data_IF_899432331060
#
_entry.id   IF_899432331060
#
_cell.length_a   1.000
_cell.length_b   1.000
_cell.length_c   1.000
_cell.angle_alpha   90.00
_cell.angle_beta   90.00
_cell.angle_gamma   90.00
#
_symmetry.space_group_name_H-M   'P 1'
#
loop_
_entity.id
_entity.type
_entity.pdbx_description
1 polymer ?
#
# COMPACT_ATOMS: atom_id res chain seq x y z
N UNK A 1 6.43 0.49 -13.63
CA UNK A 1 7.72 0.83 -13.82
C UNK A 1 8.26 1.67 -12.29
N UNK A 2 7.51 1.15 -11.42
CA UNK A 2 8.45 1.24 -10.12
C UNK A 2 9.61 0.47 -9.97
N UNK A 3 9.41 -0.91 -9.92
CA UNK A 3 10.76 -1.68 -9.93
C UNK A 3 11.91 -0.79 -10.76
N UNK A 4 11.50 -0.63 -11.75
CA UNK A 4 12.55 -0.12 -13.05
C UNK A 4 13.37 1.06 -12.44
N UNK A 5 12.53 1.94 -11.38
CA UNK A 5 13.19 3.29 -11.40
C UNK A 5 13.91 2.73 -10.06
N UNK A 6 13.37 2.01 -9.29
CA UNK A 6 14.08 1.04 -8.00
C UNK A 6 15.33 0.57 -8.32
N UNK A 7 15.31 -0.10 -9.35
CA UNK A 7 16.66 -0.56 -9.85
C UNK A 7 17.57 0.14 -10.59
N UNK A 8 17.04 1.37 -10.69
CA UNK A 8 18.26 2.23 -11.63
C UNK A 8 18.78 3.58 -10.40
N UNK A 9 18.22 3.19 -9.57
CA UNK A 9 18.32 4.67 -8.04
C UNK A 9 19.21 3.41 -7.18
N UNK A 10 18.63 2.35 -6.59
CA UNK A 10 18.91 1.45 -6.16
C UNK A 10 20.06 -0.41 -6.60
N UNK A 11 21.08 0.21 -7.14
CA UNK A 11 21.52 -0.81 -8.08
C UNK A 11 22.03 -1.82 -6.84
N UNK A 12 22.19 -1.39 -5.79
CA UNK A 12 22.82 -2.63 -4.79
C UNK A 12 21.56 -3.46 -3.86
N UNK A 13 20.02 -2.81 -4.35
CA UNK A 13 18.90 -3.39 -3.67
C UNK A 13 18.65 -4.37 -4.81
N UNK A 14 18.31 -3.77 -5.87
CA UNK A 14 17.36 -4.75 -6.93
C UNK A 14 18.12 -4.02 -8.44
N UNK A 15 18.56 -5.13 -8.97
CA UNK A 15 18.99 -6.01 -9.85
C UNK A 15 17.70 -6.68 -10.91
N UNK A 16 17.29 -6.39 -11.84
CA UNK A 16 16.46 -6.56 -13.13
C UNK A 16 17.54 -7.55 -13.94
N UNK A 17 17.13 -9.04 -14.07
CA UNK A 17 18.03 -9.46 -14.75
C UNK A 17 17.05 -9.85 -15.99
N UNK A 18 15.99 -10.01 -15.89
CA UNK A 18 14.72 -9.94 -16.75
C UNK A 18 14.06 -9.92 -16.98
N UNK A 19 12.97 -9.14 -17.97
CA UNK A 19 11.50 -8.84 -17.93
C UNK A 19 10.66 -9.52 -18.99
N UNK A 20 9.89 -10.38 -18.35
CA UNK A 20 8.68 -11.03 -19.14
C UNK A 20 7.70 -10.50 -19.17
N UNK A 21 7.27 -10.44 -20.12
CA UNK A 21 5.96 -9.69 -20.87
C UNK A 21 5.33 -10.16 -22.05
N UNK A 22 3.70 -10.74 -21.87
CA UNK A 22 3.12 -10.59 -22.95
C UNK A 22 2.77 -9.93 -24.60
N UNK A 23 3.39 -8.33 -23.80
CA UNK A 23 3.46 -7.47 -25.21
C UNK A 23 4.85 -8.11 -26.44
N UNK A 24 4.17 -8.18 -27.32
CA UNK A 24 5.40 -8.80 -28.46
C UNK A 24 5.91 -6.90 -28.70
N UNK A 25 5.50 -5.95 -28.87
CA UNK A 25 6.19 -4.72 -29.26
C UNK A 25 6.97 -4.23 -27.82
N UNK A 26 7.09 -4.65 -26.67
CA UNK A 26 7.58 -4.32 -25.88
C UNK A 26 9.16 -4.18 -25.70
N UNK A 27 9.64 -2.95 -25.87
CA UNK A 27 11.02 -3.29 -25.13
C UNK A 27 11.35 -1.97 -23.91
N UNK A 28 11.92 -1.93 -23.28
CA UNK A 28 12.94 -1.14 -22.06
C UNK A 28 14.29 -1.35 -21.87
N UNK A 29 15.13 0.17 -22.68
CA UNK A 29 16.30 0.79 -23.24
C UNK A 29 16.67 0.01 -21.79
N UNK A 30 18.04 -0.73 -21.96
CA UNK A 30 19.08 -1.25 -20.83
C UNK A 30 18.52 -2.53 -19.82
N UNK A 31 17.40 -3.17 -20.45
CA UNK A 31 16.79 -4.08 -19.67
C UNK A 31 16.48 -5.42 -21.06
N UNK A 32 16.71 -6.34 -20.25
CA UNK A 32 16.70 -7.70 -21.10
C UNK A 32 14.93 -7.96 -21.12
N UNK A 33 14.30 -7.94 -21.73
CA UNK A 33 12.96 -8.20 -22.33
C UNK A 33 12.55 -8.93 -23.27
N UNK A 34 11.51 -10.41 -22.88
CA UNK A 34 11.43 -11.74 -23.51
C UNK A 34 9.82 -11.73 -23.83
N UNK A 35 9.29 -12.35 -24.50
CA UNK A 35 7.84 -13.06 -24.08
C UNK A 35 7.84 -14.16 -24.14
N UNK A 36 9.01 -14.89 -23.25
CA UNK A 36 9.17 -16.27 -23.36
C UNK A 36 9.62 -16.64 -22.04
N UNK A 37 8.88 -16.82 -20.92
CA UNK A 37 8.91 -17.13 -19.84
C UNK A 37 10.13 -17.86 -19.56
N UNK A 38 10.62 -19.34 -20.21
CA UNK A 38 11.47 -20.00 -20.24
C UNK A 38 12.76 -19.31 -19.95
N UNK A 39 12.54 -18.49 -21.05
CA UNK A 39 14.06 -17.67 -21.31
C UNK A 39 14.18 -16.74 -20.26
N UNK A 40 13.23 -15.92 -19.59
CA UNK A 40 13.15 -15.04 -18.63
C UNK A 40 13.70 -16.19 -17.98
N UNK A 41 13.01 -17.14 -16.94
CA UNK A 41 13.58 -17.65 -15.44
C UNK A 41 14.83 -18.20 -16.19
N UNK A 42 15.59 -18.48 -17.00
CA UNK A 42 16.91 -18.98 -17.44
C UNK A 42 17.95 -18.21 -16.95
N UNK A 43 17.52 -16.85 -16.78
CA UNK A 43 18.57 -15.47 -16.13
C UNK A 43 18.48 -16.05 -14.50
N UNK A 44 19.71 -15.78 -14.06
CA UNK A 44 20.51 -16.18 -12.46
C UNK A 44 19.79 -15.20 -11.62
N UNK A 45 18.20 -15.58 -10.96
CA UNK A 45 17.51 -14.72 -9.65
C UNK A 45 17.67 -15.72 -8.43
N UNK A 46 17.45 -14.28 -7.55
CA UNK A 46 17.23 -14.81 -6.32
C UNK A 46 15.64 -14.95 -6.04
N UNK A 47 14.73 -14.26 -7.11
CA UNK A 47 12.97 -14.38 -6.52
C UNK A 47 12.52 -13.76 -8.37
N UNK A 48 11.10 -13.83 -8.17
CA UNK A 48 10.47 -13.71 -9.36
C UNK A 48 8.97 -12.42 -8.91
N UNK A 49 9.31 -11.23 -9.53
CA UNK A 49 8.10 -10.48 -8.98
C UNK A 49 7.23 -10.58 -10.29
N UNK A 50 5.94 -10.98 -9.60
CA UNK A 50 4.19 -11.06 -10.40
C UNK A 50 4.28 -9.46 -10.18
N UNK A 51 4.39 -8.63 -11.21
CA UNK A 51 3.32 -7.39 -11.10
C UNK A 51 2.69 -7.35 -12.56
N UNK A 52 2.19 -8.70 -13.10
CA UNK A 52 0.78 -8.79 -14.00
C UNK A 52 -0.50 -8.51 -13.56
N UNK A 53 -1.40 -8.32 -14.45
CA UNK A 53 -2.37 -7.76 -14.55
C UNK A 53 -3.43 -9.30 -14.74
N UNK A 54 -4.74 -9.14 -14.49
CA UNK A 54 -5.53 -9.97 -14.03
C UNK A 54 -5.55 -11.27 -14.82
N UNK A 55 -5.30 -11.43 -16.22
CA UNK A 55 -5.36 -12.69 -16.99
C UNK A 55 -3.95 -13.21 -16.95
N UNK A 56 -4.22 -14.46 -16.54
CA UNK A 56 -3.12 -15.45 -16.09
C UNK A 56 -2.72 -15.60 -15.15
N UNK A 57 -3.08 -15.01 -13.85
CA UNK A 57 -2.15 -14.34 -12.70
C UNK A 57 -2.45 -15.54 -11.85
N UNK A 58 -3.32 -16.52 -11.87
CA UNK A 58 -3.73 -17.91 -10.82
C UNK A 58 -2.35 -18.93 -11.23
N UNK A 59 -2.38 -19.16 -13.02
CA UNK A 59 -1.46 -20.26 -14.04
C UNK A 59 -0.52 -19.42 -13.62
N UNK A 60 -0.14 -18.25 -13.61
CA UNK A 60 1.44 -17.57 -13.40
C UNK A 60 1.69 -18.30 -11.79
N UNK A 61 1.02 -17.76 -10.88
CA UNK A 61 1.72 -18.42 -9.11
C UNK A 61 1.91 -19.85 -9.29
N UNK A 62 1.15 -20.31 -9.82
CA UNK A 62 1.06 -22.24 -9.88
C UNK A 62 2.08 -22.36 -10.72
N UNK A 63 2.50 -22.10 -12.03
CA UNK A 63 3.88 -22.38 -12.39
C UNK A 63 4.63 -21.99 -12.18
N UNK A 64 5.30 -20.93 -11.60
CA UNK A 64 6.27 -20.74 -10.34
C UNK A 64 6.23 -21.45 -9.50
N UNK A 65 5.62 -21.63 -8.60
CA UNK A 65 5.59 -22.16 -7.47
C UNK A 65 5.59 -24.01 -7.99
N UNK A 66 5.49 -24.34 -8.83
CA UNK A 66 5.73 -25.61 -9.34
C UNK A 66 7.74 -25.83 -10.45
N UNK A 67 7.72 -24.59 -10.42
CA UNK A 67 9.75 -24.98 -10.71
C UNK A 67 10.11 -24.55 -9.23
N UNK A 68 9.69 -24.31 -8.05
CA UNK A 68 9.93 -23.90 -6.97
C UNK A 68 10.78 -22.57 -7.22
N UNK A 69 10.23 -21.82 -7.34
CA UNK A 69 10.85 -20.07 -7.64
C UNK A 69 10.42 -19.14 -6.38
N UNK A 70 10.97 -18.67 -5.82
CA UNK A 70 10.70 -17.51 -4.87
C UNK A 70 9.47 -16.56 -5.04
N UNK A 71 8.47 -16.15 -5.05
CA UNK A 71 7.75 -15.63 -5.78
C UNK A 71 7.49 -14.09 -4.55
N UNK A 72 7.54 -13.52 -5.12
CA UNK A 72 7.22 -11.91 -4.57
C UNK A 72 5.99 -11.33 -5.66
N UNK A 73 4.90 -11.08 -5.30
CA UNK A 73 3.79 -10.60 -5.76
C UNK A 73 3.45 -9.19 -5.11
N UNK A 74 2.46 -8.71 -6.41
CA UNK A 74 1.83 -7.60 -6.34
C UNK A 74 0.43 -7.97 -5.77
N UNK A 75 -0.87 -6.81 -5.16
CA UNK A 75 -1.76 -7.13 -4.72
C UNK A 75 -3.00 -7.87 -5.84
N UNK A 76 -2.27 -8.55 -7.05
CA UNK A 76 -3.36 -8.58 -7.89
C UNK A 76 -4.80 -9.75 -7.70
N UNK A 77 -4.56 -10.10 -6.32
CA UNK A 77 -5.73 -10.87 -5.97
C UNK A 77 -7.12 -10.47 -6.18
N UNK A 78 -7.12 -8.90 -6.10
CA UNK A 78 -8.62 -8.66 -5.89
C UNK A 78 -9.26 -9.06 -7.13
N UNK A 79 -9.27 -9.93 -8.27
CA UNK A 79 -9.70 -10.33 -9.05
C UNK A 79 -10.26 -11.93 -9.38
N UNK A 80 -9.35 -12.42 -8.34
CA UNK A 80 -9.68 -13.74 -8.12
C UNK A 80 -11.02 -14.33 -7.90
N UNK A 81 -11.68 -15.39 -8.35
CA UNK A 81 -12.61 -15.49 -7.29
C UNK A 81 -12.32 -16.40 -6.35
N UNK A 82 -13.40 -16.75 -5.62
CA UNK A 82 -13.14 -17.64 -4.09
C UNK A 82 -12.16 -18.64 -3.50
N UNK A 83 -12.67 -19.22 -4.89
CA UNK A 83 -12.55 -20.48 -5.18
C UNK A 83 -10.67 -20.26 -5.35
N UNK A 84 -10.78 -19.49 -6.64
CA UNK A 84 -8.99 -19.28 -7.32
C UNK A 84 -8.72 -18.55 -5.60
N UNK A 85 -8.83 -17.73 -5.08
CA UNK A 85 -8.45 -17.46 -3.65
C UNK A 85 -8.06 -18.22 -2.62
N UNK A 86 -8.91 -19.36 -2.81
CA UNK A 86 -8.62 -20.48 -2.21
C UNK A 86 -6.82 -21.38 -2.66
N UNK A 87 -6.89 -21.18 -3.90
CA UNK A 87 -5.81 -22.00 -4.80
C UNK A 87 -4.57 -21.17 -4.43
N UNK A 88 -4.79 -19.99 -4.70
CA UNK A 88 -3.39 -19.27 -4.39
C UNK A 88 -3.05 -18.90 -2.69
N UNK A 89 -3.95 -19.11 -1.98
CA UNK A 89 -3.71 -18.94 -0.75
C UNK A 89 -2.36 -20.39 -0.19
N UNK A 90 -2.70 -21.42 -1.01
CA UNK A 90 -1.90 -22.31 -0.67
C UNK A 90 -0.39 -22.29 -1.33
N UNK A 91 0.20 -21.60 -1.80
CA UNK A 91 1.46 -20.89 -2.77
C UNK A 91 1.83 -20.27 -1.56
N UNK A 92 3.41 -20.73 -1.63
CA UNK A 92 4.52 -20.25 -0.76
C UNK A 92 4.62 -18.95 -1.40
N UNK A 93 5.32 -17.39 -0.92
CA UNK A 93 5.41 -16.27 -1.85
C UNK A 93 5.33 -15.69 -0.10
N UNK A 94 5.71 -14.40 -1.03
CA UNK A 94 5.19 -13.26 -0.25
C UNK A 94 4.26 -11.93 -0.93
N UNK A 95 4.12 -11.13 -0.48
CA UNK A 95 3.10 -9.96 -1.19
C UNK A 95 3.67 -8.54 -0.70
N UNK A 96 3.75 -8.12 -1.77
CA UNK A 96 4.25 -6.91 -1.99
C UNK A 96 3.39 -5.73 -1.75
N UNK A 97 3.13 -5.67 -0.49
CA UNK A 97 1.95 -4.87 0.15
C UNK A 97 2.52 -3.30 0.20
N UNK A 98 2.72 -2.35 -0.33
CA UNK A 98 3.06 -1.28 0.34
C UNK A 98 2.86 -0.38 1.45
N UNK A 99 1.56 -0.53 1.39
CA UNK A 99 0.32 1.04 1.92
C UNK A 99 0.77 0.73 2.96
N UNK A 100 0.75 0.24 4.36
CA UNK A 100 1.47 -0.09 5.48
C UNK A 100 2.97 0.65 5.58
N UNK A 101 3.68 0.77 4.66
CA UNK A 101 5.05 1.23 4.11
C UNK A 101 5.20 2.52 3.78
N UNK A 102 4.20 2.95 3.19
CA UNK A 102 4.21 5.02 2.81
C UNK A 102 4.74 5.55 3.94
N UNK A 103 5.73 6.58 3.88
CA UNK A 103 6.53 7.06 4.64
C UNK A 103 5.22 7.58 5.72
N UNK A 104 3.71 8.18 5.24
CA UNK A 104 3.00 8.88 5.84
C UNK A 104 2.31 7.86 7.12
N UNK A 105 1.80 6.85 6.39
CA UNK A 105 1.46 5.16 7.24
C UNK A 105 2.54 4.93 8.36
N UNK A 106 3.60 4.49 8.03
CA UNK A 106 4.81 4.63 8.78
C UNK A 106 4.56 5.29 9.91
N UNK A 107 4.78 6.54 9.22
CA UNK A 107 5.07 7.60 10.61
C UNK A 107 3.83 7.84 11.47
N UNK A 108 2.25 7.75 10.86
CA UNK A 108 1.18 7.56 11.83
C UNK A 108 1.13 6.23 12.62
N UNK A 109 1.55 5.38 12.05
CA UNK A 109 2.10 3.81 12.72
C UNK A 109 2.70 4.52 14.04
N UNK A 110 3.61 4.73 13.60
CA UNK A 110 4.82 4.92 14.66
C UNK A 110 3.96 6.21 15.85
N UNK A 111 3.56 7.22 15.57
CA UNK A 111 3.09 8.10 16.44
C UNK A 111 1.90 7.48 17.29
N UNK A 112 1.16 6.06 17.21
CA UNK A 112 0.16 5.97 17.61
C UNK A 112 0.58 5.31 19.05
N UNK A 113 2.14 5.21 19.48
CA UNK A 113 2.62 4.95 20.70
C UNK A 113 2.35 5.71 21.57
N UNK A 114 1.83 7.13 21.27
CA UNK A 114 1.60 8.61 21.95
C UNK A 114 0.22 8.51 22.55
N UNK A 115 -0.47 8.01 21.45
CA UNK A 115 -2.08 7.63 22.01
C UNK A 115 -2.50 6.51 23.17
N UNK A 116 -1.69 6.15 23.73
CA UNK A 116 -2.22 4.77 24.29
C UNK A 116 -3.10 3.52 23.42
N UNK A 117 -3.64 2.56 24.56
CA UNK A 117 -4.42 1.64 23.35
C UNK A 117 -5.54 2.18 22.47
N UNK A 118 -4.91 1.58 21.42
CA UNK A 118 -6.07 2.11 19.83
C UNK A 118 -7.36 1.11 19.97
N UNK A 119 -8.38 1.83 19.35
CA UNK A 119 -9.42 1.28 19.77
C UNK A 119 -10.09 1.44 18.35
N UNK A 120 -9.67 2.73 17.92
CA UNK A 120 -10.71 3.09 16.43
C UNK A 120 -9.62 3.63 15.12
N UNK A 121 -10.02 2.95 14.06
CA UNK A 121 -9.08 3.27 13.06
C UNK A 121 -10.10 4.22 12.07
N UNK A 122 -10.09 5.58 11.34
CA UNK A 122 -11.00 5.78 10.20
C UNK A 122 -9.89 5.46 8.75
N UNK A 123 -10.28 5.85 7.79
CA UNK A 123 -9.69 5.67 6.45
C UNK A 123 -10.72 6.04 5.18
N UNK A 124 -10.34 7.11 4.72
CA UNK A 124 -11.35 7.52 3.54
C UNK A 124 -10.41 7.29 2.20
N UNK A 125 -11.29 7.35 1.14
CA UNK A 125 -10.47 7.29 -0.32
C UNK A 125 -9.23 6.25 -0.60
N UNK A 126 -9.05 5.28 0.44
CA UNK A 126 -8.33 3.82 -0.15
C UNK A 126 -9.23 2.64 -1.11
N UNK A 127 -8.39 2.42 -1.73
CA UNK A 127 -9.14 1.11 -1.79
C UNK A 127 -9.33 0.04 -0.87
N UNK A 128 -9.95 -0.86 -1.07
CA UNK A 128 -10.37 -1.87 0.14
C UNK A 128 -9.50 -2.86 0.63
N UNK A 129 -8.61 -3.22 0.42
CA UNK A 129 -7.42 -3.91 0.28
C UNK A 129 -6.31 -3.59 0.80
N UNK A 130 -5.60 -2.20 0.31
CA UNK A 130 -4.73 -1.26 1.21
C UNK A 130 -5.47 -1.14 2.34
N UNK A 131 -7.40 -0.44 2.30
CA UNK A 131 -7.17 -0.06 3.39
C UNK A 131 -7.26 -1.52 4.34
N UNK A 132 -7.47 -2.61 4.29
CA UNK A 132 -7.53 -3.81 5.21
C UNK A 132 -5.89 -3.83 5.52
N UNK A 133 -5.01 -3.73 4.81
CA UNK A 133 -3.53 -3.73 5.29
C UNK A 133 -3.49 -2.81 5.97
N UNK A 134 -3.83 -1.58 6.10
CA UNK A 134 -3.59 -0.49 6.99
C UNK A 134 -4.40 -0.79 8.15
N UNK A 135 -5.52 -1.46 8.34
CA UNK A 135 -6.45 -1.75 9.65
C UNK A 135 -5.80 -2.91 10.58
N UNK A 136 -4.99 -3.90 9.53
CA UNK A 136 -4.46 -4.93 10.34
C UNK A 136 -2.94 -4.58 11.16
N UNK A 137 -2.57 -3.58 10.44
CA UNK A 137 -1.32 -2.92 10.68
C UNK A 137 -1.45 -1.97 11.75
N UNK A 138 -2.57 -1.29 12.50
CA UNK A 138 -2.81 -0.15 13.32
C UNK A 138 -3.65 -0.94 14.17
N UNK A 139 -4.88 -1.85 14.17
CA UNK A 139 -5.57 -2.44 15.53
C UNK A 139 -5.07 -3.46 15.33
N UNK A 140 -4.51 -4.23 14.54
CA UNK A 140 -3.73 -6.07 14.85
C UNK A 140 -4.63 -6.86 14.65
N UNK A 141 -5.85 -6.44 14.07
CA UNK A 141 -6.81 -7.60 13.79
C UNK A 141 -7.00 -8.37 12.57
N UNK A 142 -6.45 -9.65 13.01
CA UNK A 142 -6.16 -10.68 11.84
C UNK A 142 -7.50 -11.83 11.48
N UNK A 143 -8.22 -11.51 11.56
CA UNK A 143 -10.09 -12.31 11.64
C UNK A 143 -10.65 -11.50 10.46
N UNK A 144 -11.11 -12.32 9.69
CA UNK A 144 -12.62 -11.64 9.09
C UNK A 144 -13.53 -11.45 9.85
N UNK A 145 -13.99 -10.28 9.50
CA UNK A 145 -15.10 -9.43 10.58
C UNK A 145 -16.22 -9.57 10.34
N UNK A 146 -17.56 -9.81 11.64
CA UNK A 146 -18.61 -10.48 11.43
C UNK A 146 -19.52 -9.10 11.83
N UNK A 147 -19.13 -8.49 12.10
CA UNK A 147 -20.08 -7.15 12.85
C UNK A 147 -20.13 -6.27 11.70
N UNK A 148 -20.90 -6.02 10.59
CA UNK A 148 -20.62 -4.77 9.41
C UNK A 148 -21.73 -4.15 9.56
N UNK A 149 -21.74 -2.84 9.54
CA UNK A 149 -23.06 -2.15 9.09
C UNK A 149 -22.35 -1.42 8.18
N UNK A 150 -23.23 -1.04 7.15
CA UNK A 150 -23.37 -0.02 5.70
C UNK A 150 -24.23 0.51 5.93
N UNK A 151 -23.62 2.02 4.99
CA UNK A 151 -24.28 2.92 4.62
C UNK A 151 -24.13 3.18 3.26
N UNK A 152 -24.96 3.64 2.14
CA UNK A 152 -24.54 3.60 1.05
C UNK A 152 -25.73 4.68 0.41
N UNK A 153 -25.45 5.79 -0.28
CA UNK A 153 -26.22 6.46 -0.58
C UNK A 153 -25.61 7.39 -1.48
N UNK A 154 -26.80 7.99 -2.10
CA UNK A 154 -26.36 9.14 -3.69
C UNK A 154 -25.57 10.17 -3.61
N UNK A 155 -24.96 10.46 -3.75
CA UNK A 155 -23.62 11.21 -3.70
C UNK A 155 -23.05 12.22 -5.18
N UNK A 156 -22.66 13.43 -5.18
CA UNK A 156 -21.74 13.69 -6.54
C UNK A 156 -20.41 14.33 -6.63
N UNK A 157 -19.68 14.45 -7.17
CA UNK A 157 -18.09 15.29 -7.10
C UNK A 157 -18.15 15.55 -8.63
N UNK A 158 -16.92 16.15 -9.00
CA UNK A 158 -16.83 16.56 -10.20
C UNK A 158 -15.53 15.93 -10.28
N UNK A 159 -15.31 15.38 -12.05
CA UNK A 159 -14.51 14.76 -12.52
C UNK A 159 -12.84 15.92 -12.15
N UNK A 160 -11.51 14.98 -11.82
CA UNK A 160 -10.76 15.47 -11.49
C UNK A 160 -9.53 14.89 -12.32
N UNK A 161 -8.21 15.12 -12.11
CA UNK A 161 -7.50 14.24 -13.21
C UNK A 161 -7.13 12.78 -12.48
N UNK A 162 -7.56 12.04 -13.71
CA UNK A 162 -7.15 10.39 -12.95
C UNK A 162 -5.67 10.03 -13.01
N UNK A 163 -5.22 9.26 -12.98
CA UNK A 163 -4.04 8.62 -12.42
C UNK A 163 -3.38 9.07 -13.70
N UNK A 164 -3.75 9.35 -14.86
CA UNK A 164 -2.79 9.90 -16.14
C UNK A 164 -2.45 11.28 -16.30
N UNK A 165 -3.13 11.75 -15.37
CA UNK A 165 -2.94 13.45 -15.42
C UNK A 165 -3.87 14.20 -16.59
N UNK A 166 -5.17 13.34 -17.42
CA UNK A 166 -5.74 14.04 -18.01
C UNK A 166 -7.09 14.53 -17.13
N UNK A 167 -7.29 16.00 -17.23
CA UNK A 167 -8.35 16.55 -16.40
C UNK A 167 -9.35 16.21 -17.30
N UNK A 168 -10.33 15.49 -17.18
CA UNK A 168 -11.31 15.65 -17.63
C UNK A 168 -12.70 16.95 -16.96
N UNK A 169 -12.84 17.72 -18.19
CA UNK A 169 -13.24 18.84 -18.39
C UNK A 169 -14.61 19.63 -17.21
N UNK A 170 -13.90 19.07 -15.44
CA UNK A 170 -14.67 19.58 -14.62
C UNK A 170 -16.53 18.98 -14.60
N UNK A 171 -16.58 17.90 -15.50
CA UNK A 171 -17.94 17.09 -15.44
C UNK A 171 -18.60 16.84 -14.52
N UNK A 172 -19.45 16.90 -13.40
CA UNK A 172 -20.29 16.54 -12.12
C UNK A 172 -20.58 14.48 -12.92
N UNK A 173 -19.98 14.07 -11.59
CA UNK A 173 -20.06 12.63 -11.62
C UNK A 173 -21.25 12.30 -10.47
N UNK A 174 -22.15 11.36 -11.16
CA UNK A 174 -22.73 11.06 -9.52
C UNK A 174 -22.37 9.34 -9.33
N UNK A 175 -22.39 9.14 -7.80
CA UNK A 175 -22.13 7.60 -7.56
C UNK A 175 -22.65 7.73 -6.47
N UNK A 176 -22.36 6.28 -5.86
CA UNK A 176 -22.85 5.65 -4.75
C UNK A 176 -21.80 6.18 -3.50
N UNK A 177 -21.94 6.55 -2.54
CA UNK A 177 -20.89 6.65 -1.95
C UNK A 177 -20.64 5.64 -0.63
N UNK A 178 -20.10 4.81 -0.34
CA UNK A 178 -20.38 3.59 0.44
C UNK A 178 -19.19 3.99 2.18
N UNK A 179 -20.05 4.01 3.10
CA UNK A 179 -19.26 3.89 4.29
C UNK A 179 -19.89 2.44 4.78
N UNK A 180 -18.49 1.61 5.48
CA UNK A 180 -18.70 0.57 6.40
C UNK A 180 -18.22 0.86 7.62
N UNK A 181 -18.84 0.60 8.36
CA UNK A 181 -18.52 0.45 9.85
C UNK A 181 -18.13 -0.82 10.52
N UNK A 182 -16.90 -1.45 10.79
CA UNK A 182 -16.70 -2.85 11.50
C UNK A 182 -16.76 -2.83 12.91
N UNK A 183 -16.84 -3.65 13.52
CA UNK A 183 -16.69 -3.85 14.88
C UNK A 183 -16.34 -5.09 15.12
N UNK A 184 -14.94 -5.24 16.27
CA UNK A 184 -14.17 -6.26 16.20
C UNK A 184 -14.75 -6.23 17.47
N UNK A 185 -14.60 -8.21 18.20
CA UNK A 185 -14.59 -8.35 19.67
C UNK A 185 -14.37 -8.02 20.51
N UNK A 186 -13.08 -7.65 19.97
CA UNK A 186 -11.71 -7.18 20.65
C UNK A 186 -12.27 -5.69 21.10
N UNK A 187 -13.69 -4.84 20.96
CA UNK A 187 -13.84 -3.72 20.90
C UNK A 187 -13.03 -2.83 20.02
N UNK A 188 -12.83 -3.21 18.99
CA UNK A 188 -12.31 -1.98 18.07
C UNK A 188 -12.84 -1.85 17.02
N UNK A 189 -12.67 -0.41 16.45
CA UNK A 189 -14.08 -0.09 15.49
C UNK A 189 -12.93 0.56 14.36
N UNK A 190 -13.55 0.10 12.99
CA UNK A 190 -12.86 0.47 11.65
C UNK A 190 -13.88 0.90 10.96
N UNK A 191 -14.00 2.05 10.46
CA UNK A 191 -14.71 3.13 9.48
C UNK A 191 -14.20 3.21 7.81
N UNK A 192 -14.86 2.71 6.83
CA UNK A 192 -14.34 3.00 5.92
C UNK A 192 -15.11 3.87 5.08
N UNK A 193 -14.77 4.77 4.29
CA UNK A 193 -15.50 5.94 3.67
C UNK A 193 -15.02 5.67 2.34
N UNK A 194 -15.15 4.95 1.35
CA UNK A 194 -14.55 5.13 0.15
C UNK A 194 -15.47 4.44 -1.21
N UNK A 195 -15.01 5.35 -2.55
CA UNK A 195 -15.67 4.93 -3.05
C UNK A 195 -15.08 5.61 -4.59
N UNK A 196 -15.04 4.16 -5.79
CA UNK A 196 -13.76 3.91 -6.30
C UNK A 196 -14.16 5.31 -8.05
N UNK A 197 -15.18 6.17 -7.55
CA UNK A 197 -15.10 6.92 -8.36
C UNK A 197 -14.49 8.34 -7.62
N UNK A 198 -14.12 8.32 -6.56
CA UNK A 198 -13.84 9.30 -5.43
C UNK A 198 -11.52 9.43 -5.72
N UNK A 199 -11.54 7.96 -6.45
CA UNK A 199 -9.95 7.33 -5.84
C UNK A 199 -9.02 8.65 -7.28
N UNK A 200 -8.04 8.91 -6.70
CA UNK A 200 -7.48 9.49 -7.25
C UNK A 200 -8.09 11.26 -7.49
N UNK A 201 -9.29 11.16 -6.85
CA UNK A 201 -9.75 12.78 -7.05
C UNK A 201 -9.01 13.88 -6.30
N UNK A 202 -8.64 14.92 -6.91
CA UNK A 202 -7.61 15.69 -5.94
C UNK A 202 -8.36 16.61 -5.45
N UNK A 203 -9.81 16.80 -5.36
CA UNK A 203 -11.06 17.29 -4.35
C UNK A 203 -11.63 16.76 -3.17
N UNK A 204 -10.96 14.88 -3.14
CA UNK A 204 -10.81 14.39 -2.32
C UNK A 204 -9.69 13.63 -1.42
N UNK A 205 -9.50 14.25 -0.47
CA UNK A 205 -8.06 13.59 0.19
C UNK A 205 -8.56 12.65 0.82
N UNK A 206 -7.20 11.41 0.76
CA UNK A 206 -6.92 10.42 1.57
C UNK A 206 -6.53 10.71 3.02
N UNK A 207 -8.13 10.42 3.86
CA UNK A 207 -7.50 10.74 5.31
C UNK A 207 -7.57 9.40 5.83
N UNK A 208 -6.25 9.46 6.78
CA UNK A 208 -6.34 8.75 8.22
C UNK A 208 -6.61 9.66 9.42
N UNK A 209 -7.55 8.64 10.49
CA UNK A 209 -7.76 9.09 11.71
C UNK A 209 -7.59 7.53 13.17
N UNK A 210 -6.66 7.76 13.43
CA UNK A 210 -6.06 6.67 14.01
C UNK A 210 -6.57 7.27 15.97
N UNK A 211 -7.83 6.38 16.89
CA UNK A 211 -8.21 7.23 17.79
C UNK A 211 -7.40 6.20 19.23
N UNK A 212 -6.82 6.29 20.22
CA UNK A 212 -7.22 5.64 21.44
C UNK A 212 -7.16 6.31 22.29
N UNK A 213 -7.00 5.51 23.88
CA UNK A 213 -6.81 5.26 25.50
C UNK A 213 -6.83 7.38 25.44
N UNK A 214 -5.70 7.93 25.05
CA UNK A 214 -5.34 8.77 25.50
C UNK A 214 -5.28 10.37 24.16
N UNK A 215 -5.80 9.76 22.89
CA UNK A 215 -5.90 11.10 22.14
C UNK A 215 -6.07 10.03 20.42
N UNK A 216 -5.26 11.26 19.71
CA UNK A 216 -5.85 10.87 18.22
C UNK A 216 -4.84 11.36 17.70
N UNK A 217 -4.19 10.12 16.54
CA UNK A 217 -3.10 10.58 15.36
C UNK A 217 -3.92 10.67 14.16
N UNK A 218 -3.65 11.93 13.08
CA UNK A 218 -4.08 11.78 11.76
C UNK A 218 -2.62 12.13 11.04
N UNK A 219 -3.78 11.96 9.85
CA UNK A 219 -2.52 12.92 8.72
C UNK A 219 -1.52 13.89 8.65
N UNK A 220 -1.88 15.04 9.70
CA UNK A 220 -1.52 16.18 10.22
C UNK A 220 -0.77 16.53 11.43
N UNK A 221 -1.16 15.22 12.28
CA UNK A 221 0.55 14.96 13.26
C UNK A 221 -0.64 14.10 14.46
N UNK A 222 -0.26 14.37 15.73
CA UNK A 222 -1.08 13.66 17.21
C UNK A 222 -1.44 15.12 17.96
N UNK A 223 -2.06 14.45 18.63
CA UNK A 223 -2.92 14.87 19.61
C UNK A 223 -3.11 14.02 20.93
N UNK A 224 -2.61 13.85 21.91
CA UNK A 224 -2.97 13.55 23.31
C UNK A 224 -2.56 14.42 24.35
N UNK A 225 -3.54 13.34 25.61
CA UNK A 225 -3.07 14.50 27.13
C UNK A 225 -1.51 13.90 27.34
N UNK A 226 -1.26 14.65 28.08
CA UNK A 226 0.33 14.99 28.96
C UNK A 226 0.09 14.34 30.01
N UNK A 227 0.89 13.71 30.89
CA UNK A 227 0.98 13.89 32.28
C UNK A 227 0.65 14.45 32.79
N UNK A 228 0.12 16.13 33.09
CA UNK A 228 -0.49 16.81 33.47
C UNK A 228 -1.96 17.23 33.40
N UNK A 229 -2.31 16.55 32.43
CA UNK A 229 -3.78 16.64 32.25
C UNK A 229 -3.69 17.67 30.85
N UNK A 230 -2.53 18.22 30.79
CA UNK A 230 -2.37 18.95 29.51
C UNK A 230 -2.63 18.62 28.18
N UNK A 231 -3.59 19.05 26.97
CA UNK A 231 -3.38 18.49 25.68
C UNK A 231 -2.12 18.80 25.10
N UNK A 232 -1.34 18.03 24.33
CA UNK A 232 -0.17 18.21 23.47
C UNK A 232 -0.25 17.68 22.08
N UNK A 233 0.09 19.18 21.39
CA UNK A 233 -0.51 18.50 19.68
C UNK A 233 0.85 19.02 19.26
N UNK A 234 1.30 17.92 18.17
CA UNK A 234 2.49 17.66 17.78
C UNK A 234 2.18 17.76 16.30
N UNK A 235 2.44 18.54 15.16
CA UNK A 235 2.14 18.27 14.01
C UNK A 235 3.41 17.34 12.80
N UNK A 236 3.36 16.31 12.17
CA UNK A 236 4.41 15.83 11.16
C UNK A 236 4.53 17.02 10.31
N UNK A 237 5.93 17.03 9.90
CA UNK A 237 6.81 17.68 9.46
C UNK A 237 7.30 16.68 8.93
N UNK A 238 7.13 16.85 7.28
CA UNK A 238 7.81 16.19 6.13
C UNK A 238 9.10 17.11 5.33
N UNK A 239 10.18 16.49 5.93
CA UNK A 239 11.62 17.17 5.32
C UNK A 239 12.20 16.69 3.82
N UNK A 240 11.56 17.50 2.91
CA UNK A 240 11.83 16.85 1.48
C UNK A 240 13.04 17.67 1.06
N UNK A 241 13.85 17.59 -0.08
CA UNK A 241 15.05 18.25 -0.87
C UNK A 241 14.06 19.01 -1.67
N UNK A 242 14.29 20.10 -2.05
CA UNK A 242 13.45 20.65 -2.70
C UNK A 242 15.21 21.03 -3.77
N UNK A 243 15.64 20.00 -4.67
CA UNK A 243 16.60 19.99 -5.62
C UNK A 243 15.50 21.10 -7.00
N UNK A 244 16.40 22.14 -7.20
CA UNK A 244 15.62 23.07 -8.10
C UNK A 244 15.30 22.62 -9.76
N UNK A 245 15.90 21.12 -10.07
CA UNK A 245 16.09 20.59 -11.04
C UNK A 245 15.74 19.25 -11.23
N UNK A 246 14.91 18.54 -9.86
CA UNK A 246 14.85 17.37 -9.46
C UNK A 246 13.18 17.69 -9.83
N UNK A 247 12.60 16.97 -10.74
CA UNK A 247 11.00 16.29 -11.02
C UNK A 247 10.38 15.83 -9.66
N UNK A 248 10.88 15.16 -8.79
CA UNK A 248 10.42 15.05 -7.69
C UNK A 248 11.10 14.98 -6.70
N UNK A 249 10.21 15.26 -5.44
CA UNK A 249 10.42 16.14 -3.97
C UNK A 249 10.96 15.00 -3.46
N UNK A 250 12.49 14.43 -3.18
CA UNK A 250 13.13 13.52 -2.51
C UNK A 250 12.95 13.28 -0.62
N UNK A 251 11.82 12.55 -0.48
CA UNK A 251 11.66 12.43 1.50
C UNK A 251 13.05 12.20 1.78
N UNK A 252 13.29 12.81 2.86
CA UNK A 252 14.59 12.52 4.17
C UNK A 252 13.78 11.65 5.08
N UNK A 253 12.98 12.20 6.05
CA UNK A 253 12.50 12.08 6.55
C UNK A 253 11.36 12.89 7.00
N UNK A 254 10.38 12.54 8.48
CA UNK A 254 9.01 12.71 8.74
C UNK A 254 9.78 13.14 10.20
N UNK A 255 9.35 14.30 10.84
CA UNK A 255 9.18 14.36 12.40
C UNK A 255 7.93 14.25 12.79
N UNK A 256 7.46 14.05 13.81
CA UNK A 256 6.67 14.79 15.03
C UNK A 256 6.95 15.37 15.72
N UNK A 257 6.79 16.72 16.06
CA UNK A 257 7.64 17.55 16.74
C UNK A 257 8.95 17.46 15.97
N UNK A 258 9.54 17.39 17.77
CA UNK A 258 11.37 17.11 17.24
C UNK A 258 11.68 15.75 16.91
N UNK A 259 10.96 14.93 16.97
CA UNK A 259 11.14 13.33 17.45
C UNK A 259 11.16 12.87 15.28
N UNK A 260 12.00 12.20 15.18
CA UNK A 260 12.22 11.55 14.03
C UNK A 260 11.08 10.22 14.02
N UNK A 261 10.01 10.32 13.49
CA UNK A 261 9.04 9.01 13.46
C UNK A 261 9.31 8.37 12.00
N UNK A 262 9.64 9.09 11.08
CA UNK A 262 10.06 7.56 10.10
C UNK A 262 11.77 8.52 9.12
N UNK A 263 12.22 7.83 8.63
CA UNK A 263 13.35 7.81 8.50
C UNK A 263 13.54 7.09 6.95
N UNK A 264 13.89 8.01 6.09
CA UNK A 264 14.12 6.91 4.60
C UNK A 264 15.73 6.90 4.24
N UNK A 265 15.28 5.50 4.19
CA UNK A 265 17.00 4.58 4.29
C UNK A 265 17.65 4.78 3.20
N UNK A 266 17.10 5.51 1.98
CA UNK A 266 17.30 5.30 0.48
C UNK A 266 17.21 6.68 0.20
N UNK A 267 17.89 7.53 1.50
CA UNK A 267 17.98 8.92 0.63
C UNK A 267 19.63 9.32 0.62
N UNK A 268 19.67 9.88 -0.56
CA UNK A 268 19.06 10.70 -1.20
C UNK A 268 18.31 10.56 -2.81
N UNK A 269 18.52 8.94 -2.75
CA UNK A 269 17.79 8.45 -4.13
C UNK A 269 16.87 9.18 -4.37
N UNK A 270 16.23 9.60 -5.51
CA UNK A 270 15.13 10.39 -5.98
C UNK A 270 13.71 9.77 -6.16
N UNK A 271 13.46 9.21 -5.14
CA UNK A 271 12.44 7.97 -5.22
C UNK A 271 11.35 8.80 -4.45
N UNK A 272 9.95 8.37 -5.68
CA UNK A 272 8.80 8.37 -4.66
C UNK A 272 8.35 8.29 -3.39
N UNK A 273 7.09 8.26 -2.74
CA UNK A 273 7.17 7.58 -1.22
C UNK A 273 6.41 6.33 -1.74
N UNK A 274 5.62 5.79 -3.16
CA UNK A 274 5.37 4.72 -3.67
C UNK A 274 6.89 4.13 -3.87
N UNK A 275 7.67 4.52 -4.26
CA UNK A 275 8.69 3.66 -4.80
C UNK A 275 9.58 3.61 -3.26
N UNK A 276 9.74 4.57 -2.03
CA UNK A 276 10.01 3.99 -1.02
C UNK A 276 9.49 3.44 -0.51
N UNK A 277 8.25 3.07 -0.42
CA UNK A 277 7.56 2.22 0.08
C UNK A 277 7.87 0.39 -0.09
N UNK A 278 7.98 0.54 -1.74
CA UNK A 278 8.08 -0.72 -2.03
C UNK A 278 9.73 -1.54 -2.23
N UNK A 279 10.56 -0.33 -1.80
CA UNK A 279 12.23 -0.78 -1.58
C UNK A 279 12.35 -0.87 -0.31
N UNK A 280 11.54 -0.46 0.66
CA UNK A 280 11.68 -1.38 2.33
C UNK A 280 11.54 -2.37 1.82
N UNK A 281 10.07 -3.05 1.25
CA UNK A 281 9.38 -4.19 1.47
C UNK A 281 10.38 -5.23 0.58
N UNK A 282 11.43 -4.90 -0.48
CA UNK A 282 12.41 -5.29 -1.21
C UNK A 282 13.48 -5.24 -0.03
N UNK A 283 14.28 -4.18 0.36
CA UNK A 283 15.35 -4.44 1.70
C UNK A 283 14.82 -5.25 2.33
N UNK A 284 13.64 -5.79 3.02
CA UNK A 284 13.11 -6.29 4.25
C UNK A 284 13.12 -7.64 3.83
N UNK A 285 12.90 -8.50 2.29
CA UNK A 285 13.02 -9.28 1.23
C UNK A 285 14.83 -9.55 1.49
N UNK A 286 15.69 -9.10 0.94
CA UNK A 286 17.00 -9.52 0.99
C UNK A 286 17.49 -9.52 2.39
N UNK A 287 17.11 -8.88 3.58
CA UNK A 287 17.48 -9.48 5.18
C UNK A 287 16.55 -10.24 5.46
N UNK A 288 15.98 -10.93 4.60
CA UNK A 288 15.19 -12.60 5.28
C UNK A 288 14.23 -11.98 6.70
N UNK A 289 13.89 -11.21 6.43
CA UNK A 289 12.68 -10.39 7.43
C UNK A 289 11.41 -9.59 6.88
N UNK A 290 11.26 -10.17 5.37
CA UNK A 290 10.01 -9.79 5.00
C UNK A 290 8.94 -11.30 5.51
N UNK A 291 7.28 -10.37 6.11
CA UNK A 291 6.91 -11.05 6.67
C UNK A 291 5.54 -11.24 6.42
N UNK A 292 5.32 -10.26 5.65
CA UNK A 292 4.15 -10.34 4.61
C UNK A 292 3.67 -11.70 3.90
N UNK A 293 3.27 -12.36 3.70
CA UNK A 293 2.72 -13.90 3.06
C UNK A 293 1.75 -13.33 1.93
N UNK A 294 1.85 -14.57 1.02
CA UNK A 294 1.11 -14.31 -0.01
C UNK A 294 -0.54 -15.05 0.86
N UNK A 295 -0.74 -15.47 1.87
CA UNK A 295 -1.63 -15.54 2.32
C UNK A 295 -2.55 -14.43 3.78
N UNK A 296 -1.09 -13.53 3.88
CA UNK A 296 -1.88 -11.68 4.73
C UNK A 296 -2.53 -11.23 3.09
N UNK A 297 -2.19 -11.07 2.20
CA UNK A 297 -2.41 -10.57 0.82
C UNK A 297 -3.85 -10.58 0.64
N UNK A 298 -4.03 -12.44 0.59
CA UNK A 298 -5.22 -13.09 0.37
C UNK A 298 -6.36 -12.82 1.50
N UNK A 299 -5.94 -12.35 2.67
CA UNK A 299 -6.91 -11.97 4.00
C UNK A 299 -7.50 -10.56 3.85
N UNK A 300 -6.47 -9.62 3.00
CA UNK A 300 -6.98 -8.25 3.13
C UNK A 300 -8.12 -8.49 1.58
N UNK A 301 -7.52 -9.20 0.92
CA UNK A 301 -8.89 -9.23 -0.20
C UNK A 301 -10.29 -9.71 0.56
N UNK A 302 -10.00 -10.68 1.49
CA UNK A 302 -10.99 -11.17 1.51
C UNK A 302 -12.01 -9.80 2.85
N UNK A 303 -11.17 -9.06 3.71
CA UNK A 303 -11.60 -8.42 4.54
C UNK A 303 -12.17 -7.01 3.56
N UNK A 304 -11.26 -7.07 2.79
CA UNK A 304 -11.50 -6.17 1.37
C UNK A 304 -12.90 -5.82 0.77
N UNK A 305 -13.27 -6.77 0.14
CA UNK A 305 -14.86 -7.30 -0.16
C UNK A 305 -15.95 -7.04 0.77
N UNK A 306 -15.99 -7.20 2.11
CA UNK A 306 -16.69 -6.60 3.17
C UNK A 306 -16.74 -5.15 2.85
N UNK A 307 -15.74 -4.02 2.45
CA UNK A 307 -15.97 -2.72 2.31
C UNK A 307 -16.44 -2.06 1.25
#
# INVERSE_FOLDING_TARGET
MFYVRIATHLTSLLRINAIYTRRKDFSLPGFYVTDNAEDALSKPHDAVIVASGRIGFLETMKYLEKRGETILTETSFLTLKDEELKEVEDIKGYTLEQYPHFPLFSAVIKATERIGKVDQLKLSSLHNHHASAILRAILKENSIPKDISAVDFPSSTIKTAGRGGRTKNGEREEYIRKIRIIRYPSNKLFIHDFSTNTYHSTLIKDEIEVRGERGIVDDNGARYGGKDGETIVMPFVFHRDTEFFASTMTLSHITLGSEVVFSNPFYPAPLSDDEIAVALLLQAFDKGCLEYSIQDGVLDVRIGRLL
#
